data_IF_610578430131
#
_entry.id   IF_610578430131
#
_cell.length_a   1.000
_cell.length_b   1.000
_cell.length_c   1.000
_cell.angle_alpha   90.00
_cell.angle_beta   90.00
_cell.angle_gamma   90.00
#
_symmetry.space_group_name_H-M   'P 1'
#
loop_
_entity.id
_entity.type
_entity.pdbx_description
1 polymer ?
#
# COMPACT_ATOMS: atom_id res chain seq x y z
N UNK A 1 -10.50 -0.33 -14.08
CA UNK A 1 -10.11 1.13 -12.83
C UNK A 1 -10.21 1.32 -11.04
N UNK A 2 -10.86 0.20 -10.75
CA UNK A 2 -11.29 0.20 -9.14
C UNK A 2 -10.33 -0.39 -8.67
N UNK A 3 -9.18 -1.35 -8.91
CA UNK A 3 -8.13 -1.60 -8.00
C UNK A 3 -7.15 -1.12 -8.29
N UNK A 4 -6.75 -0.32 -9.35
CA UNK A 4 -5.52 0.38 -9.53
C UNK A 4 -4.22 -0.54 -9.32
N UNK A 5 -4.03 -1.97 -9.69
CA UNK A 5 -3.00 -2.91 -9.49
C UNK A 5 -1.93 -2.46 -10.60
N UNK A 6 -0.65 -2.03 -10.45
CA UNK A 6 0.71 -2.02 -10.97
C UNK A 6 0.61 -3.61 -11.76
N UNK A 7 1.26 -3.79 -12.79
CA UNK A 7 1.72 -5.26 -13.20
C UNK A 7 2.82 -5.01 -14.65
N UNK A 8 3.93 -5.45 -14.42
CA UNK A 8 4.97 -5.09 -15.58
C UNK A 8 4.44 -5.38 -16.88
N UNK A 9 3.57 -6.42 -17.25
CA UNK A 9 3.05 -6.97 -18.22
C UNK A 9 1.79 -8.41 -17.83
N UNK A 10 0.73 -8.13 -18.97
CA UNK A 10 -0.68 -8.91 -19.43
C UNK A 10 -0.19 -10.55 -19.64
N UNK A 11 0.96 -10.74 -20.10
CA UNK A 11 1.70 -11.78 -20.29
C UNK A 11 2.29 -12.56 -18.99
N UNK A 12 2.52 -11.62 -18.08
CA UNK A 12 3.01 -12.57 -17.04
C UNK A 12 3.16 -13.94 -16.44
N UNK A 13 3.55 -15.08 -16.19
CA UNK A 13 3.48 -16.00 -15.25
C UNK A 13 2.96 -15.34 -14.16
N UNK A 14 1.54 -16.25 -14.08
CA UNK A 14 0.75 -16.00 -12.66
C UNK A 14 2.50 -16.70 -11.11
N UNK A 15 2.91 -17.50 -11.64
CA UNK A 15 3.97 -17.80 -10.77
C UNK A 15 4.90 -16.80 -10.63
N UNK A 16 5.12 -15.62 -10.95
CA UNK A 16 6.24 -15.16 -11.01
C UNK A 16 5.72 -13.62 -9.80
N UNK A 17 4.47 -13.42 -10.06
CA UNK A 17 3.71 -12.64 -9.14
C UNK A 17 3.80 -12.74 -7.65
N UNK A 18 3.62 -11.64 -6.92
CA UNK A 18 3.72 -11.67 -5.26
C UNK A 18 2.59 -12.04 -4.88
N UNK A 19 2.35 -12.48 -4.20
CA UNK A 19 1.18 -13.08 -2.78
C UNK A 19 0.11 -11.97 -3.06
N UNK A 20 0.27 -10.66 -2.88
CA UNK A 20 -0.67 -9.58 -3.41
C UNK A 20 -1.07 -9.77 -4.87
N UNK A 21 -0.05 -9.58 -5.56
CA UNK A 21 -0.48 -9.28 -7.38
C UNK A 21 -1.62 -10.81 -7.37
N UNK A 22 -1.29 -11.94 -6.65
CA UNK A 22 -2.24 -13.16 -6.82
C UNK A 22 -3.91 -12.90 -6.14
N UNK A 23 -3.60 -12.31 -4.94
CA UNK A 23 -4.98 -11.84 -4.48
C UNK A 23 -5.73 -10.78 -5.67
N UNK A 24 -5.43 -9.94 -5.61
CA UNK A 24 -5.85 -9.09 -6.52
C UNK A 24 -6.20 -9.39 -8.14
N UNK A 25 -5.68 -10.27 -8.84
CA UNK A 25 -5.62 -10.99 -10.06
C UNK A 25 -7.33 -11.94 -9.54
N UNK A 26 -7.43 -12.81 -8.20
CA UNK A 26 -8.26 -13.89 -7.98
C UNK A 26 -10.02 -12.41 -7.74
N UNK A 27 -9.45 -11.38 -7.03
CA UNK A 27 -10.63 -10.31 -6.55
C UNK A 27 -11.50 -9.85 -8.14
N UNK A 28 -9.87 -9.18 -9.09
CA UNK A 28 -10.53 -8.95 -10.69
C UNK A 28 -11.15 -9.59 -11.34
N UNK A 29 -11.22 -11.10 -11.33
CA UNK A 29 -11.83 -12.59 -11.75
C UNK A 29 -13.07 -12.59 -11.25
N UNK A 30 -13.66 -12.18 -10.26
CA UNK A 30 -14.71 -12.23 -9.34
C UNK A 30 -15.24 -11.09 -10.01
N UNK A 31 -14.81 -9.13 -10.35
CA UNK A 31 -15.64 -8.84 -10.91
C UNK A 31 -15.74 -8.69 -12.70
N UNK A 32 -15.44 -9.82 -13.33
CA UNK A 32 -15.43 -10.09 -14.86
C UNK A 32 -16.89 -10.68 -15.03
N UNK A 33 -17.50 -11.26 -14.31
CA UNK A 33 -18.77 -12.02 -14.16
C UNK A 33 -19.89 -11.25 -13.17
N UNK A 34 -20.88 -10.94 -13.94
CA UNK A 34 -22.30 -11.09 -12.78
C UNK A 34 -22.68 -11.69 -11.95
N UNK A 35 -22.42 -12.13 -10.85
CA UNK A 35 -22.90 -12.75 -9.95
C UNK A 35 -23.99 -12.43 -8.74
N UNK A 36 -25.01 -13.32 -8.60
CA UNK A 36 -25.94 -12.89 -7.50
C UNK A 36 -25.57 -12.96 -6.11
N UNK A 37 -24.85 -13.89 -5.61
CA UNK A 37 -24.21 -14.20 -4.58
C UNK A 37 -22.47 -14.12 -4.99
N UNK A 38 -21.85 -13.63 -3.33
CA UNK A 38 -20.49 -13.72 -4.28
C UNK A 38 -20.06 -14.42 -2.22
N UNK A 39 -19.26 -15.19 -2.27
CA UNK A 39 -18.19 -15.36 -0.92
C UNK A 39 -16.76 -15.05 -1.59
N UNK A 40 -16.84 -14.44 -0.03
CA UNK A 40 -15.16 -13.54 -0.16
C UNK A 40 -14.90 -14.22 1.14
N UNK A 41 -13.96 -14.97 0.88
CA UNK A 41 -12.90 -15.78 2.33
C UNK A 41 -11.42 -15.52 3.01
N UNK A 42 -11.57 -14.96 3.80
CA UNK A 42 -10.36 -13.75 4.85
C UNK A 42 -9.55 -13.40 3.64
N UNK A 43 -10.45 -12.26 2.55
CA UNK A 43 -9.26 -12.09 1.65
C UNK A 43 -8.27 -10.44 1.60
N UNK A 44 -8.24 -10.22 2.66
CA UNK A 44 -7.55 -9.21 3.70
C UNK A 44 -5.78 -9.59 4.05
N UNK A 45 -5.79 -10.65 4.22
CA UNK A 45 -4.76 -10.89 4.44
C UNK A 45 -3.70 -11.01 3.91
N UNK A 46 -3.64 -10.38 2.54
CA UNK A 46 -2.42 -10.46 1.77
C UNK A 46 -2.35 -9.14 1.19
N UNK A 47 -3.28 -8.14 1.62
CA UNK A 47 -3.74 -7.19 0.96
C UNK A 47 -2.40 -6.34 1.86
N UNK A 48 -2.05 -5.53 1.37
CA UNK A 48 -1.50 -3.88 2.24
C UNK A 48 -2.71 -3.05 2.22
N UNK A 49 -2.61 -1.86 3.51
CA UNK A 49 -3.90 -1.47 3.75
C UNK A 49 -5.05 -0.74 2.76
N UNK A 50 -3.98 -0.08 1.45
CA UNK A 50 -4.74 0.87 0.50
C UNK A 50 -5.54 -0.14 -0.33
N UNK A 51 -4.57 -1.51 -0.80
CA UNK A 51 -6.20 -2.51 -1.53
C UNK A 51 -6.99 -2.95 -0.65
N UNK A 52 -7.01 -3.21 0.95
CA UNK A 52 -7.82 -3.49 1.56
C UNK A 52 -9.03 -2.80 1.61
N UNK A 53 -9.17 -1.44 1.55
CA UNK A 53 -9.43 -0.34 1.45
C UNK A 53 -10.92 0.10 0.33
N UNK A 54 -9.89 -0.56 -0.74
CA UNK A 54 -10.54 -0.51 -1.86
C UNK A 54 -11.15 -1.92 -1.83
N UNK A 55 -10.46 -3.07 -1.40
CA UNK A 55 -11.67 -3.95 -0.69
C UNK A 55 -12.86 -4.03 -0.79
N UNK A 56 -13.03 -3.11 0.25
CA UNK A 56 -14.09 -3.38 1.22
C UNK A 56 -14.92 -2.31 0.47
N UNK A 57 -14.83 -1.32 -0.16
CA UNK A 57 -14.92 -0.05 -1.19
C UNK A 57 -16.17 -0.89 -2.14
N UNK A 58 -15.57 -2.09 -3.01
CA UNK A 58 -15.62 -3.04 -3.85
C UNK A 58 -16.71 -3.67 -3.62
N UNK A 59 -16.77 -4.38 -1.93
CA UNK A 59 -18.04 -5.07 -0.86
C UNK A 59 -19.22 -4.36 -1.64
N UNK A 60 -19.02 -3.10 -0.81
CA UNK A 60 -20.58 -2.23 -0.64
C UNK A 60 -20.74 -2.23 -1.94
N UNK A 61 -20.03 -1.85 -2.83
CA UNK A 61 -20.61 -1.75 -4.34
C UNK A 61 -21.23 -2.65 -4.84
N UNK A 62 -20.65 -3.88 -4.57
CA UNK A 62 -21.48 -4.93 -4.65
C UNK A 62 -23.20 -5.16 -4.39
N UNK A 63 -22.75 -4.79 -2.92
CA UNK A 63 -24.46 -4.97 -2.28
C UNK A 63 -25.14 -4.01 -2.47
N UNK A 64 -24.71 -2.65 -3.06
CA UNK A 64 -25.79 -1.85 -3.80
C UNK A 64 -26.03 -2.08 -5.05
N UNK A 65 -25.18 -2.73 -6.05
CA UNK A 65 -25.80 -3.31 -6.88
C UNK A 65 -27.02 -4.84 -7.09
N UNK A 66 -27.41 -4.96 -5.28
CA UNK A 66 -27.86 -6.35 -5.17
C UNK A 66 -27.74 -7.10 -5.34
N UNK A 67 -26.34 -7.57 -5.21
CA UNK A 67 -25.47 -8.59 -4.58
C UNK A 67 -25.03 -8.70 -3.90
N UNK A 68 -26.17 -10.34 -2.99
CA UNK A 68 -25.88 -10.86 -1.58
C UNK A 68 -24.42 -10.97 -1.15
N UNK A 69 -23.49 -10.73 -0.44
CA UNK A 69 -22.47 -10.88 -0.14
C UNK A 69 -22.04 -11.63 1.50
N UNK A 70 -21.08 -12.80 1.49
CA UNK A 70 -21.30 -13.51 2.64
C UNK A 70 -19.45 -13.00 2.34
N UNK A 71 -19.14 -12.70 3.63
CA UNK A 71 -17.69 -11.75 4.23
C UNK A 71 -17.14 -12.56 5.25
N UNK A 72 -15.80 -13.21 5.54
CA UNK A 72 -15.40 -14.01 6.14
C UNK A 72 -13.99 -12.82 6.42
N UNK A 73 -13.49 -12.63 7.78
CA UNK A 73 -12.42 -11.67 8.17
C UNK A 73 -12.09 -11.83 9.74
N UNK A 74 -11.23 -12.57 9.88
CA UNK A 74 -10.76 -12.10 11.08
C UNK A 74 -10.11 -10.72 11.83
N UNK A 75 -10.84 -9.97 10.84
CA UNK A 75 -10.54 -8.41 11.60
C UNK A 75 -12.09 -8.14 12.09
N UNK A 76 -12.38 -7.23 12.88
CA UNK A 76 -13.87 -7.06 13.09
C UNK A 76 -14.01 -5.81 12.70
N UNK A 77 -13.12 -4.04 12.34
CA UNK A 77 -13.31 -3.12 11.80
C UNK A 77 -13.55 -3.58 10.78
N UNK A 78 -13.41 -4.17 9.85
CA UNK A 78 -13.69 -4.69 8.09
C UNK A 78 -15.33 -5.17 8.14
N UNK A 79 -15.36 -6.36 9.23
CA UNK A 79 -16.79 -6.86 9.53
C UNK A 79 -17.76 -5.87 9.62
N UNK A 80 -17.39 -5.02 10.41
CA UNK A 80 -18.24 -3.63 10.58
C UNK A 80 -18.56 -2.75 10.06
N UNK A 81 -17.67 -2.89 9.12
CA UNK A 81 -17.54 -1.64 7.74
C UNK A 81 -18.54 -2.40 6.68
N UNK A 82 -18.70 -3.22 6.42
CA UNK A 82 -19.00 -3.62 5.52
C UNK A 82 -20.46 -5.04 5.53
N UNK A 83 -20.61 -4.99 6.51
CA UNK A 83 -21.79 -6.01 6.81
C UNK A 83 -23.05 -5.52 7.09
N UNK A 84 -24.28 -6.15 6.83
CA UNK A 84 -25.10 -5.65 7.43
C UNK A 84 -26.39 -6.81 8.77
N UNK A 85 -25.56 -7.72 8.77
CA UNK A 85 -25.25 -8.85 9.61
C UNK A 85 -24.10 -9.45 10.16
N UNK A 86 -23.73 -10.23 11.63
CA UNK A 86 -22.85 -11.02 11.70
C UNK A 86 -22.88 -12.05 12.27
N UNK A 87 -22.80 -13.22 11.93
CA UNK A 87 -22.99 -14.48 12.33
C UNK A 87 -22.13 -14.72 13.03
N UNK A 88 -21.75 -15.53 14.30
CA UNK A 88 -20.96 -16.19 15.03
C UNK A 88 -20.58 -17.33 15.15
N UNK A 89 -20.30 -18.39 15.07
CA UNK A 89 -19.83 -20.09 14.69
C UNK A 89 -19.07 -20.60 15.37
N UNK A 90 -19.06 -21.49 15.91
CA UNK A 90 -18.74 -22.32 17.66
C UNK A 90 -18.42 -23.60 17.36
N UNK A 91 -17.59 -24.11 16.63
CA UNK A 91 -17.73 -25.74 16.83
C UNK A 91 -18.80 -26.43 15.60
N UNK A 92 -19.03 -25.50 14.58
CA UNK A 92 -19.76 -25.52 13.46
C UNK A 92 -21.12 -25.40 14.18
N UNK A 93 -21.44 -24.66 15.37
CA UNK A 93 -22.82 -24.09 15.46
C UNK A 93 -23.15 -23.11 15.53
N UNK A 94 -24.06 -22.17 14.38
CA UNK A 94 -24.41 -20.63 15.34
C UNK A 94 -24.50 -20.66 16.29
N UNK A 95 -24.03 -19.23 17.01
CA UNK A 95 -24.00 -18.90 18.40
C UNK A 95 -24.78 -18.14 18.67
N UNK A 96 -24.71 -16.83 17.51
CA UNK A 96 -25.41 -16.08 17.66
C UNK A 96 -24.87 -15.13 16.04
N UNK A 97 -26.56 -14.26 15.91
CA UNK A 97 -26.72 -13.66 14.85
C UNK A 97 -27.28 -12.20 15.09
N UNK A 98 -26.30 -11.48 14.93
CA UNK A 98 -26.34 -10.15 15.08
C UNK A 98 -27.02 -9.25 13.80
N UNK A 99 -27.76 -8.05 14.11
CA UNK A 99 -27.35 -6.71 13.35
C UNK A 99 -26.04 -5.90 13.37
N UNK A 100 -25.77 -5.58 11.88
CA UNK A 100 -24.52 -5.23 12.45
C UNK A 100 -24.18 -3.26 13.29
N UNK A 101 -24.78 -3.05 12.89
CA UNK A 101 -25.35 -1.84 13.32
C UNK A 101 -25.78 -1.38 15.04
N UNK A 102 -26.33 -2.58 15.15
CA UNK A 102 -26.89 -2.88 16.82
C UNK A 102 -26.03 -3.78 18.15
N UNK A 103 -24.87 -4.38 17.58
CA UNK A 103 -23.87 -4.76 17.98
C UNK A 103 -22.50 -4.52 18.20
N UNK A 104 -22.14 -4.37 19.57
CA UNK A 104 -20.42 -4.47 20.12
C UNK A 104 -19.64 -5.24 19.72
N UNK A 105 -18.05 -5.12 19.59
CA UNK A 105 -17.12 -5.97 19.48
C UNK A 105 -17.22 -6.84 20.33
N UNK A 106 -17.42 -6.44 22.12
CA UNK A 106 -17.41 -7.35 23.54
C UNK A 106 -18.63 -8.21 22.57
N UNK A 107 -19.91 -8.38 22.54
CA UNK A 107 -21.10 -9.22 22.22
C UNK A 107 -20.65 -10.07 21.09
N UNK A 108 -19.90 -9.55 19.91
CA UNK A 108 -18.68 -10.75 19.07
C UNK A 108 -17.91 -11.41 19.65
N UNK A 109 -17.44 -11.07 20.57
CA UNK A 109 -16.43 -11.67 21.24
C UNK A 109 -16.95 -12.35 21.98
N UNK A 110 -17.75 -11.90 22.92
CA UNK A 110 -18.26 -13.14 23.83
C UNK A 110 -19.24 -14.11 23.28
N UNK A 111 -19.63 -14.23 22.40
CA UNK A 111 -20.11 -14.84 21.65
C UNK A 111 -19.18 -15.80 21.02
N UNK A 112 -18.23 -15.62 20.60
CA UNK A 112 -16.90 -16.64 20.04
C UNK A 112 -15.95 -16.96 21.07
N UNK A 113 -15.84 -16.77 22.30
CA UNK A 113 -15.12 -17.38 22.91
C UNK A 113 -16.31 -18.13 24.37
N UNK A 114 -17.68 -17.67 24.11
CA UNK A 114 -18.53 -18.38 25.13
C UNK A 114 -18.33 -17.61 26.59
N UNK A 115 -18.20 -16.49 26.64
CA UNK A 115 -17.82 -16.34 28.05
C UNK A 115 -18.09 -14.65 28.01
N UNK A 116 -19.03 -13.87 29.48
CA UNK A 116 -19.15 -12.96 29.34
C UNK A 116 -18.54 -12.46 30.15
N UNK A 117 -17.37 -13.02 30.93
CA UNK A 117 -16.74 -12.58 31.66
C UNK A 117 -15.51 -11.37 31.14
N UNK A 118 -15.39 -10.25 31.84
CA UNK A 118 -15.05 -8.91 31.53
C UNK A 118 -13.42 -9.08 31.56
N UNK A 119 -13.21 -10.25 32.15
CA UNK A 119 -11.51 -9.98 32.80
C UNK A 119 -10.93 -11.30 31.32
N UNK A 120 -11.57 -11.92 30.63
CA UNK A 120 -11.44 -12.88 29.90
C UNK A 120 -11.66 -12.00 28.45
N UNK A 121 -12.59 -11.44 28.68
CA UNK A 121 -12.82 -10.43 27.35
C UNK A 121 -12.15 -9.17 27.06
N UNK A 122 -11.99 -8.66 27.73
CA UNK A 122 -10.53 -7.25 27.65
C UNK A 122 -9.61 -7.97 27.19
N UNK A 123 -8.92 -8.55 27.05
CA UNK A 123 -7.23 -9.19 26.45
C UNK A 123 -7.47 -9.35 25.35
N UNK A 124 -8.85 -10.42 25.20
CA UNK A 124 -8.76 -11.42 23.86
C UNK A 124 -9.70 -9.85 22.79
N UNK A 125 -10.54 -9.06 23.28
CA UNK A 125 -10.60 -8.24 21.93
C UNK A 125 -9.38 -7.20 22.00
N UNK A 126 -8.57 -7.20 23.42
CA UNK A 126 -6.94 -6.11 23.02
C UNK A 126 -6.06 -7.23 22.18
N UNK A 127 -5.97 -8.25 21.92
CA UNK A 127 -5.57 -8.75 21.37
C UNK A 127 -5.85 -9.12 19.99
N UNK A 128 -6.79 -9.12 19.34
CA UNK A 128 -7.52 -9.14 18.15
C UNK A 128 -7.72 -7.71 17.57
N UNK A 129 -7.62 -6.88 18.41
CA UNK A 129 -7.11 -5.68 17.84
C UNK A 129 -6.27 -5.02 17.80
N UNK A 130 -5.12 -5.47 18.49
CA UNK A 130 -3.78 -5.14 18.83
C UNK A 130 -2.39 -5.77 17.76
N UNK A 131 -2.66 -7.05 17.47
CA UNK A 131 -2.25 -7.17 16.73
C UNK A 131 -2.11 -6.96 15.39
N UNK A 132 -3.96 -6.29 14.92
CA UNK A 132 -3.89 -6.18 13.64
C UNK A 132 -3.55 -4.44 13.64
N UNK A 133 -3.87 -3.47 14.57
CA UNK A 133 -3.21 -2.36 14.62
C UNK A 133 -1.94 -2.07 14.51
N UNK A 134 -0.75 -3.54 15.40
CA UNK A 134 0.71 -2.85 15.05
C UNK A 134 0.78 -3.71 13.81
N UNK A 135 -0.24 -4.88 13.21
CA UNK A 135 0.86 -5.27 11.93
C UNK A 135 0.28 -3.81 10.19
N UNK A 136 -0.83 -3.56 10.89
CA UNK A 136 -1.75 -2.04 9.98
C UNK A 136 -0.19 -0.78 9.80
N UNK A 137 0.25 -0.59 11.21
CA UNK A 137 1.40 0.50 12.16
C UNK A 137 2.61 -0.40 11.27
N UNK A 138 3.13 -1.16 10.74
CA UNK A 138 4.34 -2.11 10.35
C UNK A 138 4.21 -1.99 9.28
N UNK A 139 3.21 -2.16 8.54
CA UNK A 139 2.89 -2.10 7.31
C UNK A 139 2.95 -0.24 6.32
N UNK A 140 2.58 0.55 7.15
CA UNK A 140 2.65 1.90 6.74
C UNK A 140 3.91 2.45 6.83
N UNK A 141 4.62 1.82 8.27
CA UNK A 141 6.46 2.57 8.13
C UNK A 141 6.87 1.69 7.45
N UNK A 142 6.94 0.48 7.04
CA UNK A 142 7.62 -0.03 5.65
C UNK A 142 7.28 0.56 4.19
N UNK A 143 6.06 0.91 3.77
CA UNK A 143 5.21 1.82 2.88
C UNK A 143 6.38 3.36 2.88
N UNK A 144 6.82 3.95 4.09
CA UNK A 144 6.90 5.22 4.26
C UNK A 144 8.50 4.43 3.94
N UNK A 145 8.84 3.87 4.69
CA UNK A 145 10.65 3.59 4.37
C UNK A 145 11.19 3.59 2.83
N UNK A 146 9.93 2.63 2.18
CA UNK A 146 10.53 1.87 1.07
C UNK A 146 10.46 3.63 0.18
N UNK A 147 9.74 4.74 0.32
CA UNK A 147 9.14 5.91 -0.52
C UNK A 147 10.57 6.35 -0.14
N UNK A 148 10.92 6.92 0.96
CA UNK A 148 11.85 7.64 1.72
C UNK A 148 13.61 6.84 0.91
N UNK A 149 13.32 5.39 0.97
CA UNK A 149 14.73 5.17 0.24
C UNK A 149 14.67 5.29 -1.49
N UNK A 150 13.56 5.87 -1.93
CA UNK A 150 13.53 5.94 -3.36
C UNK A 150 13.58 7.71 -3.28
N UNK A 151 13.12 8.53 -2.68
CA UNK A 151 13.35 9.64 -2.92
C UNK A 151 14.63 10.00 -1.98
N UNK A 152 15.45 9.25 -1.44
CA UNK A 152 17.08 9.55 -0.88
C UNK A 152 17.32 8.91 -2.04
N UNK A 153 17.25 8.01 -3.19
CA UNK A 153 18.17 7.68 -4.10
C UNK A 153 18.80 8.30 -5.18
N UNK A 154 16.94 8.76 -5.55
CA UNK A 154 16.60 9.94 -6.38
C UNK A 154 17.56 11.48 -6.08
N UNK A 155 17.80 11.65 -5.09
CA UNK A 155 18.01 12.89 -4.95
C UNK A 155 19.80 12.71 -4.69
N UNK A 156 20.29 11.83 -4.03
CA UNK A 156 21.74 11.21 -4.23
C UNK A 156 21.78 11.41 -5.76
N UNK A 157 21.51 10.81 -6.71
CA UNK A 157 21.55 10.44 -8.40
C UNK A 157 21.67 11.97 -8.74
N UNK A 158 20.53 13.15 -8.03
CA UNK A 158 20.64 14.67 -8.60
C UNK A 158 21.69 15.37 -8.11
N UNK A 159 22.20 14.87 -6.71
CA UNK A 159 23.30 15.85 -6.42
C UNK A 159 24.82 15.47 -6.92
N UNK A 160 24.62 14.06 -7.41
CA UNK A 160 25.94 13.75 -7.82
C UNK A 160 26.05 14.16 -9.51
N UNK A 161 24.67 14.51 -9.82
CA UNK A 161 24.80 14.78 -11.73
C UNK A 161 24.59 16.15 -11.32
N UNK A 162 24.50 17.20 -10.43
CA UNK A 162 25.11 18.52 -10.08
C UNK A 162 26.51 18.43 -9.64
N UNK A 163 26.95 18.25 -8.86
CA UNK A 163 28.74 17.77 -8.49
C UNK A 163 29.44 18.07 -9.75
N UNK A 164 28.78 17.01 -10.83
CA UNK A 164 29.37 16.57 -12.07
C UNK A 164 28.78 17.69 -13.42
N UNK A 165 28.45 18.18 -13.18
CA UNK A 165 27.86 19.36 -14.03
C UNK A 165 28.62 20.86 -13.94
N UNK A 166 28.91 20.90 -12.21
CA UNK A 166 29.46 22.00 -11.66
C UNK A 166 30.88 21.50 -11.71
N UNK A 167 31.41 20.47 -11.89
CA UNK A 167 32.65 19.97 -11.89
C UNK A 167 33.16 20.68 -13.51
N UNK A 168 32.34 20.19 -14.57
CA UNK A 168 32.78 20.50 -15.33
C UNK A 168 32.52 22.10 -16.37
N UNK A 169 31.87 22.90 -15.12
CA UNK A 169 31.32 23.65 -15.66
C UNK A 169 32.76 24.51 -15.45
N UNK A 170 33.14 24.51 -14.06
CA UNK A 170 34.49 24.60 -13.36
C UNK A 170 35.30 24.67 -14.44
N UNK A 171 35.85 23.71 -14.89
CA UNK A 171 36.68 23.39 -15.88
C UNK A 171 36.92 23.77 -17.37
N UNK A 172 35.38 24.12 -17.36
CA UNK A 172 34.98 25.13 -18.68
C UNK A 172 35.38 26.66 -18.69
N UNK A 173 35.43 27.22 -17.70
CA UNK A 173 35.63 28.30 -17.06
C UNK A 173 37.73 28.47 -17.06
N UNK A 174 38.45 27.56 -16.44
CA UNK A 174 39.48 27.59 -16.51
C UNK A 174 40.37 27.56 -17.17
N UNK A 175 39.83 26.36 -18.24
CA UNK A 175 40.28 26.43 -19.91
C UNK A 175 40.29 27.81 -20.49
N UNK A 176 38.64 28.73 -20.26
CA UNK A 176 38.17 30.23 -20.77
C UNK A 176 39.73 31.22 -20.44
N UNK A 177 40.11 31.25 -19.24
CA UNK A 177 40.82 31.92 -18.31
C UNK A 177 42.16 31.52 -18.86
N UNK A 178 42.38 30.49 -19.16
CA UNK A 178 44.06 30.23 -19.64
C UNK A 178 43.64 30.31 -21.16
N UNK A 179 43.18 30.47 -21.99
CA UNK A 179 42.81 31.36 -23.42
C UNK A 179 43.06 32.74 -23.57
N UNK A 180 42.30 32.96 -22.62
CA UNK A 180 42.27 34.56 -22.35
C UNK A 180 43.58 34.96 -22.42
N UNK A 181 44.46 34.37 -21.35
CA UNK A 181 45.55 34.97 -20.67
C UNK A 181 46.55 34.84 -21.61
N UNK A 182 46.45 33.69 -22.76
CA UNK A 182 47.28 33.51 -23.74
C UNK A 182 46.93 34.68 -24.64
N UNK A 183 45.66 34.83 -25.16
CA UNK A 183 45.57 35.94 -26.39
C UNK A 183 45.99 37.10 -25.91
N UNK A 184 45.91 37.40 -24.11
CA UNK A 184 46.35 38.75 -23.94
C UNK A 184 48.41 39.12 -24.10
N UNK A 185 48.57 37.64 -23.34
CA UNK A 185 50.15 37.45 -23.97
C UNK A 185 50.19 37.96 -25.68
N UNK A 186 49.96 37.66 -26.34
CA UNK A 186 49.99 37.46 -27.47
C UNK A 186 49.72 39.17 -28.31
N UNK A 187 49.14 39.76 -27.71
CA UNK A 187 48.71 40.83 -28.02
C UNK A 187 49.56 42.28 -27.43
N UNK A 188 50.23 41.53 -25.99
CA UNK A 188 51.19 42.81 -25.49
C UNK A 188 52.51 42.18 -26.68
N UNK A 189 53.01 41.49 -27.17
CA UNK A 189 53.87 40.84 -28.08
C UNK A 189 54.09 41.71 -29.17
N UNK A 190 52.73 41.47 -29.55
CA UNK A 190 52.38 42.00 -31.24
C UNK A 190 52.32 43.67 -31.12
N UNK A 191 52.00 44.12 -29.98
CA UNK A 191 52.09 45.90 -29.86
C UNK A 191 54.08 46.00 -29.54
N UNK A 192 54.53 45.23 -28.70
CA UNK A 192 56.22 45.64 -28.68
C UNK A 192 56.78 45.30 -29.93
N UNK A 193 56.81 44.35 -30.88
CA UNK A 193 57.06 44.38 -32.18
C UNK A 193 56.68 45.61 -33.05
N UNK A 194 55.47 45.99 -33.01
CA UNK A 194 55.05 47.15 -33.56
C UNK A 194 55.88 48.49 -33.13
N UNK A 195 56.21 48.63 -32.26
CA UNK A 195 57.49 49.82 -31.61
C UNK A 195 58.73 49.48 -32.31
#
# INVERSE_FOLDING_TARGET
AQLDAHFTSLRQKVTDLSSEQRQLIAIARVMTHPAKLILVDDPTALLNYSYQQKLLALIQSWQQQGTAVIFNSHNLDHLFAVTDRILVLRHGRLMADYITDETSREEIVSALLGTIDREQLTPAIWALDSYYRAHQHAQRLHHQQQLLERNLAKQGSLNQQLIEQLSYQVKALDKANLALQDAQRRLLTEREQER
#
